data_IF_565410900717
#
_entry.id   IF_565410900717
#
_cell.length_a   1.000
_cell.length_b   1.000
_cell.length_c   1.000
_cell.angle_alpha   90.00
_cell.angle_beta   90.00
_cell.angle_gamma   90.00
#
_symmetry.space_group_name_H-M   'P 1'
#
loop_
_entity.id
_entity.type
_entity.pdbx_description
1 polymer ?
#
# COMPACT_ATOMS: atom_id res chain seq x y z
N UNK A 1 15.70 43.51 -29.82
CA UNK A 1 16.18 42.52 -31.30
C UNK A 1 16.42 41.54 -31.24
N UNK A 2 16.09 40.42 -31.66
CA UNK A 2 15.39 39.79 -32.33
C UNK A 2 14.88 38.53 -32.65
N UNK A 3 14.04 38.56 -33.04
CA UNK A 3 12.94 37.30 -33.56
C UNK A 3 13.30 36.08 -33.69
N UNK A 4 13.24 34.85 -32.59
CA UNK A 4 12.52 33.28 -33.44
C UNK A 4 11.24 33.45 -34.20
N UNK A 5 11.52 32.82 -35.42
CA UNK A 5 10.30 32.42 -36.49
C UNK A 5 11.33 31.76 -37.57
N UNK A 6 10.85 30.75 -37.78
CA UNK A 6 10.74 29.33 -38.68
C UNK A 6 10.42 28.36 -38.35
N UNK A 7 9.23 27.85 -39.13
CA UNK A 7 8.32 26.00 -38.53
C UNK A 7 6.90 26.23 -38.11
N UNK A 8 6.35 27.16 -38.68
CA UNK A 8 5.20 26.70 -39.08
C UNK A 8 5.07 26.22 -40.50
N UNK A 9 4.10 25.10 -40.83
CA UNK A 9 4.09 24.28 -41.86
C UNK A 9 4.43 23.10 -42.12
N UNK A 10 3.66 22.36 -41.79
CA UNK A 10 2.72 21.66 -42.90
C UNK A 10 1.68 20.16 -42.70
N UNK A 11 0.94 20.95 -42.16
CA UNK A 11 -0.30 19.71 -41.17
C UNK A 11 -0.82 19.01 -43.12
N UNK A 12 -1.50 17.69 -43.08
CA UNK A 12 -1.89 16.60 -43.85
C UNK A 12 -1.30 15.66 -44.86
N UNK A 13 -1.41 14.50 -44.50
CA UNK A 13 -1.11 13.20 -45.75
C UNK A 13 -2.09 12.30 -45.13
N UNK A 14 -3.68 12.34 -44.80
CA UNK A 14 -4.27 11.00 -44.50
C UNK A 14 -5.17 10.54 -46.35
N UNK A 15 -4.00 9.56 -46.70
CA UNK A 15 -5.34 9.04 -47.68
C UNK A 15 -4.86 7.64 -48.13
N UNK A 16 -5.64 6.76 -48.00
CA UNK A 16 -5.82 5.45 -49.39
C UNK A 16 -4.02 4.17 -48.52
N UNK A 17 -5.04 3.52 -47.76
CA UNK A 17 -5.45 1.92 -48.35
C UNK A 17 -6.48 1.38 -47.72
N UNK A 18 -7.76 1.48 -48.29
CA UNK A 18 -8.67 0.11 -48.04
C UNK A 18 -8.70 -1.06 -49.02
N UNK A 19 -7.73 -1.92 -48.41
CA UNK A 19 -8.46 -3.54 -48.94
C UNK A 19 -9.08 -4.15 -48.53
N UNK A 20 -10.45 -4.21 -49.60
CA UNK A 20 -11.35 -5.41 -49.47
C UNK A 20 -10.95 -7.12 -48.82
N UNK A 21 -11.61 -7.26 -47.96
CA UNK A 21 -12.44 -8.73 -49.25
C UNK A 21 -12.64 -9.58 -47.68
N UNK A 22 -13.62 -10.37 -47.80
CA UNK A 22 -15.31 -9.39 -47.81
C UNK A 22 -15.96 -10.75 -46.21
N UNK A 23 -17.47 -10.62 -45.91
CA UNK A 23 -18.03 -10.63 -45.58
C UNK A 23 -18.53 -12.62 -45.74
N UNK A 24 -19.02 -12.69 -44.91
CA UNK A 24 -19.75 -13.99 -45.05
C UNK A 24 -21.25 -14.14 -44.15
N UNK A 25 -22.11 -14.36 -44.11
CA UNK A 25 -23.44 -13.94 -42.95
C UNK A 25 -23.56 -15.55 -42.29
N UNK A 26 -24.20 -15.45 -41.45
CA UNK A 26 -25.60 -15.52 -40.91
C UNK A 26 -25.62 -17.11 -40.02
N UNK A 27 -25.90 -17.14 -38.89
CA UNK A 27 -26.88 -17.76 -38.36
C UNK A 27 -27.45 -16.97 -37.04
N UNK A 28 -28.48 -16.55 -36.61
CA UNK A 28 -29.66 -16.57 -35.35
C UNK A 28 -30.38 -17.83 -35.68
N UNK A 29 -30.92 -17.96 -34.28
CA UNK A 29 -32.13 -17.97 -33.47
C UNK A 29 -32.08 -19.06 -32.55
N UNK A 30 -33.25 -18.99 -31.45
CA UNK A 30 -33.13 -17.97 -30.23
C UNK A 30 -33.94 -18.54 -29.36
N UNK A 31 -34.28 -18.23 -27.98
CA UNK A 31 -34.48 -18.22 -26.84
C UNK A 31 -35.21 -19.58 -26.12
N UNK A 32 -35.18 -19.77 -25.23
CA UNK A 32 -35.69 -18.77 -23.69
C UNK A 32 -35.37 -19.75 -22.39
N UNK A 33 -35.60 -18.81 -21.04
CA UNK A 33 -35.22 -19.38 -20.47
C UNK A 33 -36.20 -20.24 -18.91
N UNK A 34 -35.85 -20.23 -18.00
CA UNK A 34 -36.78 -20.45 -16.93
C UNK A 34 -35.90 -20.34 -15.09
N UNK A 35 -36.33 -20.33 -14.26
CA UNK A 35 -35.76 -20.02 -12.91
C UNK A 35 -36.06 -21.31 -12.30
N UNK A 36 -35.00 -21.93 -11.01
CA UNK A 36 -34.98 -22.87 -10.69
C UNK A 36 -34.34 -23.23 -9.01
N UNK A 37 -34.71 -22.49 -8.07
CA UNK A 37 -33.65 -23.01 -6.51
C UNK A 37 -33.18 -24.41 -6.80
N UNK A 38 -32.34 -24.67 -5.99
CA UNK A 38 -31.90 -25.78 -5.28
C UNK A 38 -29.70 -25.36 -4.67
N UNK A 39 -30.68 -25.51 -3.22
CA UNK A 39 -29.61 -25.27 -1.67
C UNK A 39 -29.02 -26.77 -1.70
N UNK A 40 -27.29 -27.36 -2.03
CA UNK A 40 -26.99 -28.29 -1.82
C UNK A 40 -25.17 -27.98 -1.32
N UNK A 41 -25.24 -28.27 0.42
CA UNK A 41 -24.09 -28.15 0.83
C UNK A 41 -23.10 -29.10 -0.21
N UNK A 42 -22.19 -28.62 -0.42
CA UNK A 42 -21.22 -29.67 -0.87
C UNK A 42 -19.85 -28.63 -0.67
N UNK A 43 -18.80 -29.24 0.57
CA UNK A 43 -17.83 -28.92 1.35
C UNK A 43 -16.74 -28.89 0.19
N UNK A 44 -16.88 -27.49 -0.11
CA UNK A 44 -15.41 -27.09 -0.67
C UNK A 44 -14.32 -27.10 0.03
N UNK A 45 -13.57 -28.74 -0.18
CA UNK A 45 -12.33 -28.88 -0.32
C UNK A 45 -11.09 -28.36 -0.62
N UNK A 46 -11.11 -26.89 -0.22
CA UNK A 46 -9.86 -26.42 -0.81
C UNK A 46 -8.85 -26.84 -0.97
N UNK A 47 -8.41 -27.90 -2.13
CA UNK A 47 -7.41 -28.38 -2.86
C UNK A 47 -6.37 -26.76 -2.54
N UNK A 48 -5.90 -26.74 -1.83
CA UNK A 48 -4.48 -25.52 -1.58
C UNK A 48 -3.29 -25.99 -2.59
N UNK A 49 -3.85 -25.55 -4.19
CA UNK A 49 -2.49 -25.50 -5.36
C UNK A 49 -1.67 -24.89 -4.71
N UNK A 50 -0.59 -25.36 -4.09
CA UNK A 50 1.01 -25.08 -4.41
C UNK A 50 1.10 -24.23 -5.75
N UNK A 51 0.33 -22.72 -5.85
CA UNK A 51 1.02 -22.54 -7.17
C UNK A 51 1.90 -21.15 -6.91
N UNK A 52 2.75 -21.04 -7.88
CA UNK A 52 4.07 -20.30 -7.53
C UNK A 52 3.92 -18.87 -7.37
N UNK A 53 4.94 -18.78 -6.05
CA UNK A 53 5.44 -17.36 -5.81
C UNK A 53 4.14 -16.31 -5.95
N UNK A 54 2.99 -16.32 -5.73
CA UNK A 54 2.09 -15.31 -5.61
C UNK A 54 2.36 -14.35 -3.93
N UNK A 55 3.00 -13.08 -4.06
CA UNK A 55 3.09 -12.48 -2.82
C UNK A 55 2.28 -11.90 -3.28
N UNK A 56 1.23 -12.25 -1.98
CA UNK A 56 -0.37 -11.62 -1.69
C UNK A 56 -0.47 -10.52 -0.89
N UNK A 57 1.15 -9.65 -1.10
CA UNK A 57 1.38 -8.56 -0.32
C UNK A 57 0.75 -6.96 -1.45
N UNK A 58 -0.31 -6.83 -0.68
CA UNK A 58 -0.94 -4.79 -2.07
C UNK A 58 0.49 -4.16 -1.51
N UNK A 59 0.97 -3.82 -2.82
CA UNK A 59 2.16 -2.55 -2.55
C UNK A 59 1.28 -1.35 -2.29
N UNK A 60 0.20 -0.46 -2.82
CA UNK A 60 0.04 0.80 -2.49
C UNK A 60 -0.84 0.93 -1.13
N UNK A 61 -1.13 -0.61 -0.83
CA UNK A 61 -1.41 0.01 1.23
C UNK A 61 -0.36 -0.39 2.17
N UNK A 62 1.47 -0.64 1.09
CA UNK A 62 2.25 -1.32 1.54
C UNK A 62 2.71 0.13 2.00
N UNK A 63 2.80 0.95 0.80
CA UNK A 63 3.27 2.36 0.93
C UNK A 63 3.02 3.18 1.71
N UNK A 64 1.30 2.87 1.92
CA UNK A 64 0.74 3.72 2.94
C UNK A 64 1.12 3.73 4.38
N UNK A 65 0.95 1.69 4.89
CA UNK A 65 2.08 1.74 6.21
C UNK A 65 2.92 2.24 6.30
N UNK A 66 3.93 2.29 5.04
CA UNK A 66 5.57 2.83 5.29
C UNK A 66 5.16 4.55 5.98
N UNK A 67 4.26 5.52 4.89
CA UNK A 67 3.85 6.55 5.14
C UNK A 67 3.92 7.74 6.31
N UNK A 68 2.57 5.96 6.85
CA UNK A 68 2.29 6.67 8.64
C UNK A 68 3.45 6.14 9.72
N UNK A 69 4.21 5.06 8.89
CA UNK A 69 4.79 5.07 9.99
C UNK A 69 6.67 6.29 10.10
N UNK A 70 6.55 6.89 8.79
CA UNK A 70 7.43 7.90 8.65
C UNK A 70 7.19 9.04 8.88
N UNK A 71 5.66 9.09 9.16
CA UNK A 71 5.46 10.72 9.36
C UNK A 71 4.85 10.88 10.77
N UNK A 72 4.41 9.42 11.45
CA UNK A 72 3.91 9.82 13.07
C UNK A 72 4.73 8.66 13.95
N UNK A 73 6.07 8.03 13.36
CA UNK A 73 6.50 7.19 14.60
C UNK A 73 7.90 7.43 14.29
N UNK A 74 8.58 7.22 13.21
CA UNK A 74 9.86 7.52 12.85
C UNK A 74 10.37 9.43 13.61
N UNK A 75 10.16 10.18 13.20
CA UNK A 75 10.51 11.33 14.44
C UNK A 75 10.46 11.23 15.84
N UNK A 76 10.02 10.12 16.32
CA UNK A 76 10.24 10.40 17.84
C UNK A 76 11.69 8.97 18.42
N UNK A 77 10.94 8.02 17.38
CA UNK A 77 12.25 7.10 17.40
C UNK A 77 13.59 7.80 17.42
N UNK A 78 13.90 8.53 16.23
CA UNK A 78 14.95 8.92 15.85
C UNK A 78 15.41 10.07 17.05
N UNK A 79 13.99 10.38 17.56
CA UNK A 79 14.55 12.03 18.51
C UNK A 79 15.07 11.24 19.93
N UNK A 80 14.83 10.03 20.23
CA UNK A 80 15.16 8.94 20.95
C UNK A 80 16.18 8.25 20.88
N UNK A 81 16.57 8.31 19.72
CA UNK A 81 17.85 7.67 19.06
C UNK A 81 17.62 5.79 19.46
N UNK A 82 16.48 5.52 19.57
CA UNK A 82 16.22 4.19 19.41
C UNK A 82 16.64 3.19 18.31
N UNK A 83 16.70 2.21 19.06
CA UNK A 83 17.24 1.04 17.85
C UNK A 83 15.65 0.05 17.71
N UNK A 84 15.04 0.15 16.97
CA UNK A 84 14.23 -1.00 16.34
C UNK A 84 14.91 -2.24 16.27
N UNK A 85 14.39 -3.20 16.53
CA UNK A 85 15.08 -4.60 16.95
C UNK A 85 14.67 -5.24 15.61
N UNK A 86 15.59 -5.93 14.76
CA UNK A 86 15.46 -6.62 13.66
C UNK A 86 14.30 -7.77 13.56
N UNK A 87 13.99 -7.98 14.78
CA UNK A 87 12.43 -8.83 15.03
C UNK A 87 11.57 -8.30 15.41
N UNK A 88 11.66 -6.61 15.20
CA UNK A 88 10.08 -5.89 15.27
C UNK A 88 9.58 -5.95 13.51
N UNK A 89 8.03 -5.98 13.47
CA UNK A 89 7.58 -6.29 12.41
C UNK A 89 7.45 -4.65 11.74
N UNK A 90 7.84 -3.60 12.20
CA UNK A 90 7.78 -2.13 12.05
C UNK A 90 9.44 -1.69 11.58
N UNK A 91 10.50 -2.64 11.98
CA UNK A 91 12.01 -2.53 11.54
C UNK A 91 11.98 -2.29 9.93
N UNK A 92 12.56 -0.97 9.19
CA UNK A 92 12.51 -0.68 8.29
C UNK A 92 12.99 -2.22 6.82
N UNK A 93 13.77 -2.87 7.42
CA UNK A 93 15.10 -3.54 6.76
C UNK A 93 13.94 -5.27 6.70
N UNK A 94 12.87 -5.06 7.87
CA UNK A 94 11.91 -6.47 7.41
C UNK A 94 10.74 -6.01 6.45
N UNK A 95 10.34 -4.67 5.59
CA UNK A 95 9.70 -4.23 4.71
C UNK A 95 9.76 -4.87 3.43
N UNK A 96 8.66 -5.45 3.02
CA UNK A 96 9.36 -6.45 1.55
C UNK A 96 9.51 -5.71 0.72
N UNK A 97 8.85 -4.63 0.40
CA UNK A 97 8.79 -3.64 -1.09
C UNK A 97 10.16 -2.13 -0.84
N UNK A 98 10.79 -2.08 0.69
CA UNK A 98 11.51 -1.27 0.93
C UNK A 98 12.35 -0.99 0.01
N UNK A 99 13.49 -1.47 -0.40
CA UNK A 99 14.33 -1.61 -1.67
C UNK A 99 13.61 -1.29 -2.76
N UNK A 100 12.53 -2.03 -3.06
CA UNK A 100 12.15 -1.40 -4.34
C UNK A 100 11.52 0.15 -4.46
N UNK A 101 11.12 0.80 -3.57
CA UNK A 101 10.15 1.84 -2.92
C UNK A 101 11.31 3.13 -3.17
N UNK A 102 11.81 2.56 -2.60
CA UNK A 102 13.50 3.68 -2.71
C UNK A 102 14.54 3.68 -3.99
N UNK A 103 13.95 3.01 -4.97
CA UNK A 103 14.54 2.81 -6.18
C UNK A 103 13.53 3.22 -7.25
N UNK A 104 12.58 4.33 -6.86
CA UNK A 104 12.27 5.10 -7.60
C UNK A 104 12.27 6.14 -7.75
N UNK A 105 12.28 6.88 -8.87
CA UNK A 105 12.83 8.14 -8.72
C UNK A 105 11.62 8.90 -9.63
N UNK A 106 11.00 10.31 -8.70
CA UNK A 106 10.09 10.89 -9.62
C UNK A 106 10.89 12.14 -10.59
N UNK A 107 11.25 12.02 -11.92
CA UNK A 107 12.37 12.36 -12.32
C UNK A 107 11.37 14.33 -12.66
N UNK A 108 10.32 14.50 -13.24
CA UNK A 108 9.60 15.37 -13.94
C UNK A 108 7.67 15.31 -13.51
N UNK A 109 6.97 15.90 -13.35
CA UNK A 109 5.85 15.34 -13.51
C UNK A 109 5.06 14.59 -13.93
N UNK A 110 5.38 14.44 -15.24
CA UNK A 110 4.83 12.99 -15.83
C UNK A 110 6.09 12.02 -15.78
N UNK A 111 7.42 12.26 -15.26
CA UNK A 111 8.51 10.89 -15.45
C UNK A 111 8.70 10.40 -14.47
N UNK A 112 8.29 8.97 -13.97
CA UNK A 112 9.01 8.16 -12.96
C UNK A 112 10.23 7.18 -14.23
N UNK A 113 11.14 6.89 -13.16
CA UNK A 113 12.10 6.40 -13.46
C UNK A 113 12.55 5.19 -12.69
N UNK A 114 12.94 4.17 -13.20
CA UNK A 114 13.63 2.79 -12.26
C UNK A 114 14.85 2.56 -11.71
N UNK A 115 14.88 2.51 -10.74
CA UNK A 115 16.19 3.12 -10.38
C UNK A 115 17.40 1.94 -10.61
N UNK A 116 17.23 0.24 -10.80
CA UNK A 116 17.41 -1.05 -11.14
C UNK A 116 18.28 -0.78 -12.72
N UNK A 117 17.17 -0.40 -13.52
CA UNK A 117 17.35 -0.54 -14.84
C UNK A 117 16.92 0.43 -15.98
N UNK A 118 17.09 1.80 -15.18
CA UNK A 118 16.68 3.47 -15.85
C UNK A 118 15.74 3.37 -17.13
N UNK A 119 14.81 2.84 -16.94
CA UNK A 119 13.76 2.82 -18.27
C UNK A 119 12.42 3.51 -17.47
N UNK A 120 12.08 4.50 -18.13
CA UNK A 120 10.99 5.84 -17.64
C UNK A 120 9.68 5.18 -17.86
N UNK A 121 8.61 5.70 -17.51
CA UNK A 121 7.18 5.50 -17.03
C UNK A 121 6.41 6.91 -16.81
N UNK A 122 5.69 6.61 -17.23
CA UNK A 122 4.76 8.20 -17.49
C UNK A 122 4.33 8.69 -16.09
N UNK A 123 3.62 7.26 -15.91
CA UNK A 123 2.92 7.13 -13.74
C UNK A 123 3.88 6.40 -13.03
N UNK A 124 3.50 6.09 -11.68
CA UNK A 124 4.23 5.07 -11.05
C UNK A 124 3.36 4.34 -10.83
N UNK A 125 1.98 4.14 -11.09
CA UNK A 125 1.51 2.67 -11.47
C UNK A 125 2.17 1.87 -12.60
N UNK A 126 2.75 2.32 -13.53
CA UNK A 126 3.31 1.61 -14.83
C UNK A 126 4.68 1.72 -14.05
N UNK A 127 5.72 1.91 -13.43
CA UNK A 127 7.05 1.39 -12.63
C UNK A 127 6.49 0.60 -11.77
N UNK A 128 5.35 0.45 -10.53
CA UNK A 128 4.82 -0.39 -9.96
C UNK A 128 4.70 -1.66 -10.44
N UNK A 129 3.89 -1.85 -11.42
CA UNK A 129 3.58 -3.29 -12.74
C UNK A 129 5.06 -3.60 -13.25
N UNK A 130 6.06 -2.62 -13.38
CA UNK A 130 7.37 -3.03 -14.24
C UNK A 130 8.17 -3.89 -13.13
N UNK A 131 8.40 -3.03 -11.11
CA UNK A 131 8.48 -3.82 -10.36
C UNK A 131 8.45 -5.17 -10.21
N UNK A 132 7.36 -5.47 -10.21
CA UNK A 132 5.85 -6.96 -10.00
C UNK A 132 6.69 -7.46 -11.05
N UNK A 133 6.65 -7.41 -11.92
CA UNK A 133 7.31 -8.32 -13.80
C UNK A 133 8.74 -8.53 -13.95
N UNK A 134 9.84 -7.50 -13.64
CA UNK A 134 11.05 -7.45 -14.37
C UNK A 134 12.04 -7.43 -12.70
N UNK A 135 12.00 -7.18 -11.78
CA UNK A 135 12.63 -7.41 -10.69
C UNK A 135 11.97 -7.44 -8.89
N UNK A 136 11.18 -8.44 -9.56
CA UNK A 136 10.29 -9.52 -8.48
C UNK A 136 11.49 -10.58 -7.64
N UNK A 137 12.12 -10.81 -8.67
CA UNK A 137 13.21 -11.82 -8.29
C UNK A 137 14.64 -11.03 -6.99
N UNK A 138 13.99 -9.51 -6.99
CA UNK A 138 14.92 -8.76 -6.31
C UNK A 138 14.04 -8.73 -4.47
N UNK A 139 13.28 -9.25 -4.44
CA UNK A 139 12.50 -9.25 -3.27
C UNK A 139 13.08 -10.45 -2.43
N UNK A 140 13.35 -9.85 -0.75
CA UNK A 140 13.55 -10.51 0.38
C UNK A 140 12.31 -12.00 0.57
N UNK A 141 11.57 -12.47 -0.08
CA UNK A 141 10.19 -12.91 0.59
C UNK A 141 10.73 -14.20 1.80
N UNK A 142 11.97 -14.79 1.80
CA UNK A 142 11.74 -15.34 3.34
C UNK A 142 12.31 -14.54 4.21
N UNK A 143 13.08 -13.56 4.68
CA UNK A 143 12.80 -12.75 5.34
C UNK A 143 12.08 -11.43 5.83
N UNK A 144 11.71 -10.82 4.41
CA UNK A 144 10.92 -9.61 4.93
C UNK A 144 9.15 -9.72 4.97
N UNK A 145 8.59 -9.03 5.33
CA UNK A 145 7.19 -9.16 5.94
C UNK A 145 6.03 -7.88 4.81
N UNK A 146 4.80 -8.36 4.59
CA UNK A 146 4.39 -7.50 4.20
C UNK A 146 3.66 -6.19 4.89
N UNK A 147 4.10 -4.78 5.06
CA UNK A 147 3.62 -3.67 6.05
C UNK A 147 2.55 -3.64 5.66
N UNK A 148 1.44 -4.39 4.52
CA UNK A 148 -0.01 -4.15 4.19
C UNK A 148 -1.01 -4.27 5.23
N UNK A 149 -0.11 -5.70 5.39
CA UNK A 149 -0.74 -7.07 6.79
C UNK A 149 -1.13 -6.11 7.96
N UNK A 150 0.01 -4.67 8.11
CA UNK A 150 -0.09 -4.00 9.63
C UNK A 150 -1.27 -2.62 9.11
N UNK A 151 -2.06 -2.57 7.72
CA UNK A 151 -2.58 -0.89 7.68
C UNK A 151 -4.07 -1.00 8.58
N UNK A 152 -4.49 -2.32 9.23
CA UNK A 152 -5.25 -2.20 10.32
C UNK A 152 -4.69 -1.54 11.19
N UNK A 153 -4.04 -1.99 11.95
CA UNK A 153 -3.02 -1.03 13.35
C UNK A 153 -2.86 0.52 13.05
N UNK A 154 -2.33 0.42 11.31
CA UNK A 154 -1.61 1.67 11.63
C UNK A 154 -2.55 2.65 10.96
N UNK A 155 -4.01 1.79 10.82
CA UNK A 155 -4.90 3.74 10.38
C UNK A 155 -4.89 3.96 8.58
N UNK A 156 -3.74 2.85 8.10
CA UNK A 156 -3.80 3.47 6.62
C UNK A 156 -4.58 4.01 5.72
N UNK A 157 -5.97 3.75 6.29
CA UNK A 157 -7.24 4.44 5.22
C UNK A 157 -7.43 6.11 5.09
N UNK A 158 -6.58 6.43 6.26
CA UNK A 158 -6.63 7.75 6.03
C UNK A 158 -5.33 8.52 5.57
N UNK A 159 -4.25 7.64 5.42
CA UNK A 159 -3.65 8.36 4.26
C UNK A 159 -3.67 8.22 2.62
N UNK A 160 -4.50 6.90 2.73
CA UNK A 160 -5.05 6.76 1.21
C UNK A 160 -6.02 7.64 0.80
N UNK A 161 -6.20 8.11 -0.29
CA UNK A 161 -6.92 9.34 -1.00
C UNK A 161 -8.13 8.62 -1.21
N UNK A 162 -8.39 7.19 -0.89
CA UNK A 162 -9.45 6.50 -0.87
C UNK A 162 -10.13 7.01 -0.39
N UNK A 163 -11.49 7.96 -0.73
CA UNK A 163 -12.31 8.91 0.17
C UNK A 163 -13.09 7.98 1.21
N UNK A 164 -12.67 8.55 2.31
CA UNK A 164 -13.22 7.67 3.51
C UNK A 164 -14.64 7.99 3.48
N UNK A 165 -15.31 6.69 2.83
CA UNK A 165 -16.55 6.54 2.83
C UNK A 165 -16.98 6.24 4.43
N UNK A 166 -17.34 6.78 5.41
CA UNK A 166 -17.73 6.67 6.51
C UNK A 166 -18.45 5.20 6.68
N UNK A 167 -18.06 4.13 6.67
CA UNK A 167 -18.88 2.87 6.84
C UNK A 167 -18.91 2.91 8.49
N UNK A 168 -20.30 2.06 8.81
CA UNK A 168 -20.39 1.62 9.97
C UNK A 168 -19.83 1.53 10.86
N UNK A 169 -18.79 1.72 12.33
CA UNK A 169 -17.64 0.49 12.59
C UNK A 169 -18.06 -0.99 12.70
N UNK A 170 -17.47 -1.28 12.78
CA UNK A 170 -17.29 -2.97 12.81
C UNK A 170 -16.58 -2.68 14.33
N UNK A 171 -17.46 -3.08 15.45
CA UNK A 171 -16.96 -3.68 16.53
C UNK A 171 -15.37 -5.01 16.30
N UNK A 172 -16.05 -5.93 15.82
CA UNK A 172 -14.59 -7.03 15.97
C UNK A 172 -13.89 -6.56 15.11
N UNK A 173 -13.96 -5.79 13.84
CA UNK A 173 -12.15 -5.44 13.12
C UNK A 173 -11.93 -4.88 14.32
N UNK A 174 -12.21 -3.46 14.74
CA UNK A 174 -11.64 -2.62 15.70
C UNK A 174 -10.78 -3.30 16.71
N UNK A 175 -11.68 -4.10 17.44
CA UNK A 175 -10.77 -5.07 18.07
C UNK A 175 -9.66 -5.97 18.14
N UNK A 176 -9.72 -6.87 16.58
CA UNK A 176 -9.02 -7.07 16.17
C UNK A 176 -7.59 -6.56 15.35
N UNK A 177 -7.91 -5.20 15.49
CA UNK A 177 -6.93 -3.77 15.10
C UNK A 177 -6.34 -3.25 16.31
N UNK A 178 -7.12 -3.35 17.31
CA UNK A 178 -6.22 -3.29 18.81
C UNK A 178 -5.13 -3.77 18.96
N UNK A 179 -5.95 -5.24 19.13
CA UNK A 179 -5.33 -6.39 19.33
C UNK A 179 -3.66 -6.00 18.66
N UNK A 180 -3.54 -6.30 17.16
CA UNK A 180 -2.56 -6.24 16.48
C UNK A 180 -1.86 -5.18 16.64
N UNK A 181 -2.22 -3.78 17.05
CA UNK A 181 -1.33 -2.65 17.23
C UNK A 181 -0.57 -3.07 18.80
N UNK A 182 -1.30 -3.17 19.22
CA UNK A 182 -0.65 -3.41 20.90
C UNK A 182 0.22 -4.56 20.91
N UNK A 183 -0.13 -5.54 20.28
CA UNK A 183 0.95 -7.01 20.58
C UNK A 183 2.32 -5.72 19.04
N UNK A 184 2.41 -4.86 18.53
CA UNK A 184 3.50 -3.74 17.70
C UNK A 184 3.89 -3.27 18.65
N UNK A 185 3.45 -2.49 19.61
CA UNK A 185 4.12 -2.39 20.81
C UNK A 185 4.78 -2.57 21.67
N UNK A 186 4.03 -3.94 22.02
CA UNK A 186 4.75 -5.18 23.06
C UNK A 186 6.18 -5.26 22.63
N UNK A 187 6.42 -5.60 21.05
CA UNK A 187 7.60 -6.45 20.10
C UNK A 187 8.18 -5.63 19.66
N UNK A 188 7.92 -4.26 19.24
CA UNK A 188 9.05 -3.31 18.97
C UNK A 188 8.95 -2.19 20.34
N UNK A 189 8.82 -1.90 20.89
CA UNK A 189 9.07 -1.29 21.84
C UNK A 189 8.86 -1.91 23.49
N UNK A 190 9.36 -3.13 24.22
CA UNK A 190 9.19 -3.89 25.57
C UNK A 190 9.25 -2.60 26.24
N UNK A 191 8.64 -2.54 27.34
CA UNK A 191 8.98 -1.98 28.25
C UNK A 191 9.84 -2.19 29.25
N UNK A 192 10.56 -3.71 29.13
CA UNK A 192 11.48 -4.28 30.03
C UNK A 192 12.98 -3.83 29.54
N UNK A 193 12.92 -3.05 28.30
CA UNK A 193 14.75 -2.77 27.59
C UNK A 193 14.80 -1.32 28.43
N UNK A 194 13.93 -0.51 29.45
CA UNK A 194 14.14 0.31 29.87
C UNK A 194 13.31 1.58 29.26
N UNK A 195 13.36 2.70 29.63
CA UNK A 195 12.47 3.72 30.09
C UNK A 195 12.54 4.80 28.36
N UNK A 196 13.38 4.61 28.18
CA UNK A 196 12.98 4.79 26.67
C UNK A 196 12.08 4.26 25.50
N UNK A 197 12.54 2.56 25.93
CA UNK A 197 11.41 2.06 25.32
C UNK A 197 10.01 1.96 25.46
N UNK A 198 10.01 2.17 27.06
CA UNK A 198 8.62 2.43 28.00
C UNK A 198 7.73 3.52 27.46
N UNK A 199 8.76 4.94 27.03
CA UNK A 199 8.14 6.31 26.30
C UNK A 199 7.39 6.25 24.92
N UNK A 200 8.27 5.33 24.59
CA UNK A 200 8.30 5.29 22.74
C UNK A 200 6.87 3.65 23.08
N UNK A 201 6.87 3.10 23.89
CA UNK A 201 5.77 1.81 24.12
C UNK A 201 4.19 2.84 24.02
N UNK A 202 4.38 3.86 25.44
CA UNK A 202 2.83 4.88 25.89
C UNK A 202 2.70 5.47 24.47
N UNK A 203 3.85 6.19 24.21
CA UNK A 203 3.23 6.80 22.38
C UNK A 203 3.18 6.27 21.40
N UNK A 204 2.98 5.09 21.43
CA UNK A 204 2.72 3.70 20.09
C UNK A 204 1.09 3.63 20.59
N UNK A 205 1.09 3.42 22.19
CA UNK A 205 -0.71 3.02 22.16
C UNK A 205 -1.37 3.89 22.18
N UNK A 206 -0.57 5.53 22.40
CA UNK A 206 -1.75 6.52 22.62
C UNK A 206 -2.60 6.85 21.18
N UNK A 207 -0.99 7.07 19.94
CA UNK A 207 -0.77 7.55 18.86
C UNK A 207 -1.42 6.59 17.98
N UNK A 208 -1.63 5.65 18.02
CA UNK A 208 -1.97 4.60 17.03
C UNK A 208 -3.29 3.70 17.57
N UNK A 209 -3.36 3.47 18.90
CA UNK A 209 -4.20 1.72 19.30
C UNK A 209 -5.08 2.43 20.27
N UNK A 210 -5.04 3.73 20.59
CA UNK A 210 -6.15 4.13 21.33
C UNK A 210 -7.60 4.42 20.38
N UNK A 211 -7.18 4.48 19.09
CA UNK A 211 -8.28 5.03 18.28
C UNK A 211 -9.01 3.81 17.71
N UNK A 212 -8.58 2.51 18.08
CA UNK A 212 -9.15 1.25 17.75
C UNK A 212 -10.65 0.82 18.65
N UNK A 213 -11.36 2.14 18.34
CA UNK A 213 -12.89 1.86 19.40
C UNK A 213 -13.92 2.41 18.24
N UNK A 214 -15.51 2.10 18.73
CA UNK A 214 -16.67 2.69 17.80
C UNK A 214 -17.15 3.27 18.83
N UNK A 215 -16.54 3.63 20.23
CA UNK A 215 -17.51 4.83 21.31
C UNK A 215 -17.43 6.09 20.43
N UNK A 216 -16.46 6.67 19.73
CA UNK A 216 -16.04 7.70 19.21
C UNK A 216 -14.63 8.06 20.14
N UNK A 217 -13.60 7.76 19.75
CA UNK A 217 -12.20 7.55 20.48
C UNK A 217 -11.18 8.66 20.13
N UNK A 218 -10.29 8.67 20.17
CA UNK A 218 -9.15 9.62 19.81
C UNK A 218 -9.18 9.77 18.30
N UNK A 219 -8.87 10.84 17.80
CA UNK A 219 -8.43 10.36 16.43
C UNK A 219 -7.30 9.91 16.12
N UNK A 220 -6.63 8.70 15.65
CA UNK A 220 -5.63 8.73 14.97
C UNK A 220 -4.69 9.98 14.35
N UNK A 221 -3.75 10.18 14.66
CA UNK A 221 -2.85 11.43 13.77
C UNK A 221 -3.67 13.02 14.00
N UNK A 222 -3.68 13.11 15.72
CA UNK A 222 -5.00 14.80 15.27
C UNK A 222 -3.66 15.76 14.69
N UNK A 223 -4.80 16.77 13.78
CA UNK A 223 -3.77 17.83 13.11
C UNK A 223 -2.74 18.87 13.66
N UNK A 224 -1.79 19.10 13.29
CA UNK A 224 -1.47 20.19 14.32
C UNK A 224 -0.65 20.22 15.94
N UNK A 225 -0.50 18.67 16.12
CA UNK A 225 0.19 18.69 17.61
C UNK A 225 1.33 17.82 17.19
N UNK A 226 2.70 18.31 17.01
CA UNK A 226 3.63 17.62 18.07
C UNK A 226 3.42 17.55 19.57
N UNK A 227 3.24 16.38 19.93
CA UNK A 227 2.97 15.89 20.96
C UNK A 227 4.26 16.54 21.92
N UNK A 228 3.93 17.36 22.81
CA UNK A 228 4.81 17.71 23.35
C UNK A 228 4.59 17.20 24.72
N UNK A 229 6.07 16.01 24.74
CA UNK A 229 6.21 15.20 26.30
C UNK A 229 6.85 16.45 27.30
N UNK A 230 5.60 16.52 28.21
CA UNK A 230 6.04 16.60 29.71
C UNK A 230 6.92 16.08 29.93
N UNK A 231 8.42 16.33 30.45
CA UNK A 231 9.38 15.89 30.72
C UNK A 231 9.31 15.96 32.61
N UNK A 232 8.73 14.93 33.28
CA UNK A 232 8.81 15.18 34.45
C UNK A 232 9.78 14.03 35.11
#
# INVERSE_FOLDING_TARGET
>A
MEKWSKWVVLLVFCLSVCIQIPYVSSSTAPLQGNQGNKESSAARTFKLEEDAHVVRCSRERSRAAWKVIEEYLMPFVEQERYKISSGCRLHPDNDLYRDQEQHKHHVDINEWRCGYCRKNFYEEKYLDKHFDNRHFDLLNTSHSRCLADLCGALHCDLVMDSSLRKTKCNPAAAARNKHLCESLADSCFPVSKGPVSGRLHEFFLRQFCDAHTCSGGPKPFPKGQKVEFSVT
#
